data_IF_342700544627
#
_entry.id   IF_342700544627
#
_cell.length_a   1.000
_cell.length_b   1.000
_cell.length_c   1.000
_cell.angle_alpha   90.00
_cell.angle_beta   90.00
_cell.angle_gamma   90.00
#
_symmetry.space_group_name_H-M   'P 1'
#
loop_
_entity.id
_entity.type
_entity.pdbx_description
1 polymer ?
#
# COMPACT_ATOMS: atom_id res chain seq x y z
N UNK A 1 6.08 1.99 -3.25
CA UNK A 1 7.38 1.37 -2.77
C UNK A 1 8.19 0.90 -3.80
N UNK A 2 9.82 0.62 -3.93
CA UNK A 2 10.23 -0.20 -5.23
C UNK A 2 10.91 -1.22 -5.08
N UNK A 3 11.04 -2.30 -5.72
CA UNK A 3 11.20 -3.35 -5.93
C UNK A 3 12.59 -3.48 -5.38
N UNK A 4 12.57 -5.06 -5.20
CA UNK A 4 14.32 -5.26 -4.02
C UNK A 4 15.36 -4.98 -5.36
N UNK A 5 15.30 -5.14 -6.26
CA UNK A 5 16.63 -4.96 -7.15
C UNK A 5 16.85 -3.37 -7.17
N UNK A 6 15.47 -2.76 -7.19
CA UNK A 6 15.89 -1.32 -7.03
C UNK A 6 16.31 -0.67 -5.92
N UNK A 7 15.58 -1.64 -4.48
CA UNK A 7 16.06 -1.14 -3.32
C UNK A 7 17.62 -1.65 -3.08
N UNK A 8 18.40 -2.02 -3.56
CA UNK A 8 19.48 -2.81 -3.30
C UNK A 8 20.77 -1.92 -3.89
N UNK A 9 19.92 -0.81 -4.89
CA UNK A 9 21.02 0.07 -5.30
C UNK A 9 21.32 1.19 -4.68
N UNK A 10 20.34 1.44 -3.58
CA UNK A 10 20.11 2.45 -2.74
C UNK A 10 19.70 3.55 -3.26
N UNK A 11 20.41 5.13 -2.41
CA UNK A 11 19.71 6.45 -2.69
C UNK A 11 19.89 6.78 -4.32
N UNK A 12 21.51 6.24 -4.75
CA UNK A 12 21.50 6.53 -6.34
C UNK A 12 20.47 5.94 -7.21
N UNK A 13 19.98 4.19 -6.82
CA UNK A 13 19.38 3.73 -7.54
C UNK A 13 17.74 4.10 -7.06
N UNK A 14 17.35 4.47 -6.09
CA UNK A 14 15.98 5.09 -5.64
C UNK A 14 15.42 6.75 -6.73
N UNK A 15 16.35 7.00 -6.84
CA UNK A 15 16.46 8.41 -7.49
C UNK A 15 15.54 9.20 -6.22
N UNK A 16 14.40 9.87 -6.45
CA UNK A 16 13.44 11.06 -5.89
C UNK A 16 12.69 10.59 -4.95
N UNK A 17 12.86 9.09 -5.27
CA UNK A 17 12.11 8.80 -4.25
C UNK A 17 11.94 8.53 -2.66
N UNK A 18 13.42 8.63 -2.06
CA UNK A 18 13.53 8.37 -0.52
C UNK A 18 12.91 10.26 -0.46
N UNK A 19 13.49 10.88 -1.10
CA UNK A 19 12.40 12.51 -0.69
C UNK A 19 11.32 12.59 -0.51
N UNK A 20 10.32 12.10 -1.89
CA UNK A 20 9.12 11.70 -1.24
C UNK A 20 8.69 11.14 -0.64
N UNK A 21 9.08 9.77 -0.29
CA UNK A 21 8.88 9.01 0.82
C UNK A 21 9.41 9.64 2.35
N UNK A 22 10.00 10.78 2.53
CA UNK A 22 10.65 11.40 4.02
C UNK A 22 8.98 12.65 3.89
N UNK A 23 9.05 13.42 2.66
CA UNK A 23 7.78 14.26 2.31
C UNK A 23 6.44 13.76 3.06
N UNK A 24 6.07 12.44 2.65
CA UNK A 24 5.10 11.87 3.01
C UNK A 24 5.19 11.27 3.95
N UNK A 25 6.13 11.20 5.07
CA UNK A 25 6.19 10.53 5.84
C UNK A 25 5.77 9.05 5.99
N UNK A 26 6.94 8.73 4.80
CA UNK A 26 7.06 6.76 4.71
C UNK A 26 8.42 6.50 4.72
N UNK A 27 9.30 7.22 5.25
CA UNK A 27 10.33 7.19 6.01
C UNK A 27 10.15 5.93 7.45
N UNK A 28 10.75 4.97 7.69
CA UNK A 28 10.79 4.60 9.39
C UNK A 28 11.66 5.45 9.61
N UNK A 29 11.27 5.92 10.97
CA UNK A 29 11.87 6.77 11.93
C UNK A 29 12.71 5.82 13.19
N UNK A 30 12.91 4.60 12.58
CA UNK A 30 13.69 3.72 13.72
C UNK A 30 14.22 2.01 13.08
N UNK A 31 14.78 2.72 11.68
CA UNK A 31 15.04 1.46 10.39
C UNK A 31 15.36 2.02 9.23
N UNK A 32 16.53 1.56 8.93
CA UNK A 32 16.56 2.03 7.61
C UNK A 32 15.37 1.96 6.27
N UNK A 33 15.46 2.47 5.15
CA UNK A 33 14.12 2.21 4.28
C UNK A 33 12.94 2.97 4.77
N UNK A 34 11.67 2.54 4.23
CA UNK A 34 10.50 3.17 3.82
C UNK A 34 9.35 2.10 4.22
N UNK A 35 8.62 3.00 4.30
CA UNK A 35 6.84 1.95 4.78
C UNK A 35 6.48 2.06 3.38
N UNK A 36 5.78 1.10 2.71
CA UNK A 36 4.82 1.35 1.68
C UNK A 36 3.59 1.14 1.70
N UNK A 37 2.95 0.71 2.88
CA UNK A 37 2.12 0.91 3.68
C UNK A 37 1.94 1.97 5.19
N UNK A 38 1.21 2.97 4.88
CA UNK A 38 0.88 3.85 6.36
C UNK A 38 -0.24 3.83 6.98
N UNK A 39 -0.48 2.56 7.37
CA UNK A 39 -2.31 2.48 7.71
C UNK A 39 -2.18 2.75 9.61
N UNK A 40 -2.81 4.10 10.16
CA UNK A 40 -2.81 4.56 11.54
C UNK A 40 -4.05 5.27 11.87
N UNK A 41 -4.63 4.99 13.28
CA UNK A 41 -5.61 5.70 13.71
C UNK A 41 -5.67 5.67 14.73
N UNK A 42 -6.75 5.38 15.46
CA UNK A 42 -7.60 5.08 16.98
C UNK A 42 -8.45 4.12 16.45
N UNK A 43 -8.76 3.10 17.62
CA UNK A 43 -9.44 2.42 17.77
C UNK A 43 -10.73 2.28 18.95
N UNK A 44 -11.54 1.69 18.93
CA UNK A 44 -12.59 1.23 20.48
C UNK A 44 -13.10 -0.38 20.05
N UNK A 45 -12.77 -1.19 21.11
CA UNK A 45 -14.19 -2.14 20.90
C UNK A 45 -14.50 -2.80 22.18
N UNK A 46 -15.30 -4.19 22.02
CA UNK A 46 -15.95 -4.26 23.03
C UNK A 46 -14.83 -4.63 24.55
N UNK A 47 -13.76 -5.04 23.92
CA UNK A 47 -12.58 -5.59 25.05
C UNK A 47 -11.71 -4.23 25.13
N UNK A 48 -11.22 -3.21 24.26
CA UNK A 48 -10.58 -2.18 24.21
C UNK A 48 -11.62 -1.21 24.84
N UNK A 49 -12.18 -0.64 25.66
CA UNK A 49 -13.31 0.45 25.77
C UNK A 49 -12.32 1.83 25.81
N UNK A 50 -11.20 2.26 26.13
CA UNK A 50 -10.54 3.44 25.80
C UNK A 50 -9.70 3.21 24.48
N UNK A 51 -10.08 4.29 23.81
CA UNK A 51 -9.75 5.47 22.49
C UNK A 51 -7.84 4.82 22.70
N UNK A 52 -7.53 4.14 21.90
CA UNK A 52 -6.48 3.73 21.38
C UNK A 52 -5.84 3.56 20.75
N UNK A 53 -4.74 4.12 19.72
CA UNK A 53 -3.93 3.93 18.72
C UNK A 53 -3.93 2.28 18.15
N UNK A 54 -3.64 2.64 16.94
CA UNK A 54 -3.45 1.24 16.05
C UNK A 54 -1.82 1.98 15.08
N UNK A 55 -1.21 1.09 14.82
CA UNK A 55 0.11 1.05 13.71
C UNK A 55 0.00 -0.12 13.11
N UNK A 56 -0.34 -0.18 11.60
CA UNK A 56 -0.32 -1.33 10.70
C UNK A 56 0.66 -0.79 9.43
N UNK A 57 1.80 -0.88 9.77
CA UNK A 57 2.85 -0.39 8.70
C UNK A 57 3.44 -1.24 8.16
N UNK A 58 3.38 -1.24 6.58
CA UNK A 58 4.31 -2.51 5.70
C UNK A 58 5.46 -1.92 4.63
N UNK A 59 6.72 -2.27 5.23
CA UNK A 59 7.89 -2.07 4.17
C UNK A 59 8.64 -3.40 3.84
N UNK A 60 9.50 -2.92 3.12
CA UNK A 60 10.77 -3.39 3.34
C UNK A 60 11.73 -3.73 4.59
N UNK A 61 11.58 -4.81 4.85
CA UNK A 61 13.06 -5.33 6.07
C UNK A 61 14.21 -5.72 5.34
N UNK A 62 14.73 -5.62 4.27
CA UNK A 62 15.64 -6.98 3.87
C UNK A 62 15.41 -7.95 3.48
N UNK A 63 16.33 -8.28 3.56
CA UNK A 63 16.16 -10.41 2.42
C UNK A 63 15.65 -10.90 3.58
N UNK A 64 15.36 -11.12 4.96
CA UNK A 64 14.70 -12.07 5.96
C UNK A 64 13.13 -12.28 5.90
N UNK A 65 12.52 -10.83 5.65
CA UNK A 65 11.04 -10.62 5.69
C UNK A 65 10.43 -9.70 4.72
N UNK A 66 10.42 -9.78 3.73
CA UNK A 66 10.17 -8.90 2.38
C UNK A 66 8.72 -8.78 2.24
N UNK A 67 8.19 -7.72 2.25
CA UNK A 67 6.87 -7.45 2.12
C UNK A 67 6.19 -7.06 1.11
N UNK A 68 7.37 -6.86 0.28
CA UNK A 68 6.26 -6.53 -1.06
C UNK A 68 5.94 -7.28 -1.73
N UNK A 69 4.86 -6.83 -2.30
CA UNK A 69 3.88 -7.36 -3.14
C UNK A 69 3.65 -6.93 -4.53
N UNK A 70 3.82 -6.98 -5.76
CA UNK A 70 3.63 -6.49 -6.93
C UNK A 70 2.04 -6.92 -7.68
N UNK A 71 1.47 -6.61 -7.84
CA UNK A 71 -0.49 -6.39 -8.60
C UNK A 71 -0.39 -5.91 -10.03
N UNK A 72 -1.25 -7.07 -10.69
CA UNK A 72 -1.36 -6.52 -11.97
C UNK A 72 -2.81 -6.52 -12.29
N UNK A 73 -3.55 -5.57 -12.26
CA UNK A 73 -4.83 -5.46 -12.66
C UNK A 73 -5.33 -5.14 -14.15
N UNK A 74 -6.04 -5.95 -14.28
CA UNK A 74 -6.48 -6.11 -16.26
C UNK A 74 -7.67 -5.38 -16.27
N UNK A 75 -7.39 -3.88 -17.24
CA UNK A 75 -8.09 -3.27 -17.41
C UNK A 75 -9.80 -3.92 -17.94
N UNK A 76 -9.96 -4.72 -18.68
CA UNK A 76 -11.22 -5.23 -18.93
C UNK A 76 -11.69 -4.85 -20.53
N UNK A 77 -11.16 -3.03 -20.55
CA UNK A 77 -11.46 -2.82 -22.04
C UNK A 77 -9.82 -2.18 -22.24
N UNK A 78 -10.03 -1.48 -23.55
CA UNK A 78 -8.43 -1.28 -24.17
C UNK A 78 -8.31 0.25 -23.67
N UNK A 79 -7.44 0.96 -23.14
CA UNK A 79 -7.26 1.94 -23.09
C UNK A 79 -6.56 2.80 -24.60
N UNK A 80 -7.58 3.67 -25.18
CA UNK A 80 -7.01 4.25 -26.52
C UNK A 80 -5.94 5.65 -26.21
N UNK A 81 -4.90 5.57 -27.19
CA UNK A 81 -3.92 6.69 -26.72
C UNK A 81 -4.22 6.97 -28.29
N UNK A 82 -4.16 8.68 -28.39
CA UNK A 82 -4.15 9.07 -29.99
C UNK A 82 -3.37 10.54 -29.70
N UNK A 83 -3.57 11.39 -30.41
CA UNK A 83 -3.10 12.88 -30.20
C UNK A 83 -4.04 13.60 -29.47
N UNK A 84 -5.84 12.74 -29.99
CA UNK A 84 -6.82 13.01 -29.44
C UNK A 84 -7.07 12.58 -28.41
N UNK A 85 -6.73 11.44 -28.28
CA UNK A 85 -7.37 10.47 -26.66
C UNK A 85 -6.83 10.39 -25.99
N UNK A 86 -7.05 10.55 -24.69
CA UNK A 86 -6.30 11.03 -23.37
C UNK A 86 -6.66 9.96 -22.67
N UNK A 87 -6.75 8.54 -22.53
CA UNK A 87 -7.72 7.73 -21.44
C UNK A 87 -7.38 7.87 -20.31
N UNK A 88 -8.42 7.63 -18.81
CA UNK A 88 -8.24 7.61 -18.13
C UNK A 88 -9.07 6.77 -16.85
N UNK A 89 -8.11 6.29 -16.35
CA UNK A 89 -8.31 4.25 -15.68
C UNK A 89 -8.79 4.94 -14.33
N UNK A 90 -9.87 4.73 -14.22
CA UNK A 90 -10.46 4.95 -12.37
C UNK A 90 -9.86 3.38 -12.19
N UNK A 91 -9.37 3.66 -10.51
CA UNK A 91 -8.91 2.30 -9.69
C UNK A 91 -10.12 2.59 -8.60
N UNK A 92 -10.61 1.82 -8.01
CA UNK A 92 -11.13 1.55 -6.66
C UNK A 92 -10.02 0.98 -5.30
N UNK A 93 -9.70 1.34 -4.17
CA UNK A 93 -8.91 0.88 -3.25
C UNK A 93 -9.62 0.80 -2.24
N UNK A 94 -10.36 -0.66 -1.63
CA UNK A 94 -10.93 -1.07 -0.73
C UNK A 94 -9.81 -1.14 0.87
N UNK A 95 -9.84 0.12 1.44
CA UNK A 95 -8.80 0.21 3.25
C UNK A 95 -9.55 -0.73 3.87
N UNK A 96 -10.48 -0.96 3.89
CA UNK A 96 -11.17 -2.07 4.65
C UNK A 96 -10.37 -4.04 4.90
N UNK A 97 -10.39 -3.64 3.14
CA UNK A 97 -8.73 -5.34 2.71
C UNK A 97 -7.78 -5.10 3.91
N UNK A 98 -7.16 -4.28 4.22
CA UNK A 98 -5.95 -4.28 5.23
C UNK A 98 -6.20 -5.31 6.32
N UNK A 99 -7.56 -5.06 7.12
CA UNK A 99 -7.66 -5.30 8.16
C UNK A 99 -8.44 -6.42 7.97
N UNK A 100 -9.07 -6.85 6.99
CA UNK A 100 -10.53 -7.26 7.14
C UNK A 100 -10.41 -8.07 5.50
N UNK A 101 -9.75 -8.17 4.88
CA UNK A 101 -9.53 -8.91 3.38
C UNK A 101 -9.97 -10.75 4.19
N UNK A 102 -8.79 -11.33 3.12
CA UNK A 102 -8.79 -13.22 3.15
C UNK A 102 -8.15 -13.33 4.31
N UNK A 103 -7.41 -12.31 5.75
CA UNK A 103 -6.59 -12.48 6.90
C UNK A 103 -7.56 -11.74 6.95
N UNK A 104 -8.59 -11.75 8.78
CA UNK A 104 -8.86 -11.38 9.51
C UNK A 104 -8.24 -10.75 10.93
N UNK A 105 -7.38 -9.62 10.54
CA UNK A 105 -6.46 -9.26 11.64
C UNK A 105 -7.34 -8.42 12.67
N UNK A 106 -7.03 -9.04 14.21
CA UNK A 106 -7.74 -7.92 15.06
C UNK A 106 -7.18 -7.07 15.77
N UNK A 107 -7.62 -5.69 15.38
CA UNK A 107 -6.73 -4.20 16.29
C UNK A 107 -6.63 -4.64 17.80
N UNK A 108 -7.69 -5.21 18.20
CA UNK A 108 -7.85 -5.81 20.06
C UNK A 108 -6.90 -6.73 20.02
N UNK A 109 -6.40 -7.67 19.41
CA UNK A 109 -5.64 -9.08 19.64
C UNK A 109 -4.08 -8.25 19.23
N UNK A 110 -3.86 -7.53 18.41
CA UNK A 110 -2.47 -7.07 18.10
C UNK A 110 -2.86 -5.29 17.38
N UNK A 111 -2.80 -3.99 18.24
CA UNK A 111 -3.36 -3.17 17.72
C UNK A 111 -1.65 -2.17 16.70
N UNK A 112 -0.12 -2.91 17.26
CA UNK A 112 0.75 -2.79 16.51
C UNK A 112 1.29 -3.59 15.59
N UNK A 113 1.00 -3.57 14.20
CA UNK A 113 2.14 -4.89 13.18
C UNK A 113 2.65 -3.61 12.09
N UNK A 114 4.30 -3.78 12.64
CA UNK A 114 5.06 -3.33 11.77
C UNK A 114 5.92 -4.26 11.02
N UNK A 115 6.97 -4.76 12.57
CA UNK A 115 7.59 -5.61 12.26
C UNK A 115 7.12 -7.56 13.12
N UNK A 116 6.38 -8.03 11.81
CA UNK A 116 5.76 -9.25 12.93
C UNK A 116 5.87 -10.73 11.63
N UNK A 117 6.35 -11.91 11.68
CA UNK A 117 6.78 -12.73 10.95
C UNK A 117 5.46 -13.52 10.90
N UNK A 118 4.56 -13.42 11.63
CA UNK A 118 3.35 -13.96 11.31
C UNK A 118 2.19 -12.93 10.34
N UNK A 119 2.13 -11.98 11.15
CA UNK A 119 0.95 -11.06 10.58
C UNK A 119 1.19 -9.88 9.45
N UNK A 120 2.76 -9.08 9.25
CA UNK A 120 3.01 -9.00 8.22
C UNK A 120 2.91 -9.48 6.95
N UNK A 121 2.93 -10.67 6.73
CA UNK A 121 3.23 -11.21 5.43
C UNK A 121 1.48 -11.59 4.80
N UNK A 122 0.53 -11.58 5.82
CA UNK A 122 -0.63 -11.23 5.85
C UNK A 122 -1.41 -10.14 5.67
N UNK A 123 -0.87 -9.11 5.92
CA UNK A 123 -1.00 -7.72 5.97
C UNK A 123 -0.46 -7.21 4.70
N UNK A 124 0.32 -7.84 3.36
CA UNK A 124 0.72 -7.58 2.53
C UNK A 124 -0.23 -8.36 1.38
N UNK A 125 -0.37 -9.52 1.74
CA UNK A 125 -1.52 -10.22 0.66
C UNK A 125 -2.67 -9.49 0.98
N UNK A 126 -3.34 -8.90 1.93
CA UNK A 126 -4.54 -8.62 2.13
C UNK A 126 -4.59 -7.04 1.16
N UNK A 127 -3.61 -6.09 1.56
CA UNK A 127 -3.15 -4.98 1.24
C UNK A 127 -2.86 -5.11 -0.35
N UNK A 128 -2.48 -5.92 -0.84
CA UNK A 128 -2.58 -6.53 -2.57
C UNK A 128 -3.67 -6.98 -3.11
N UNK A 129 -4.70 -7.81 -2.48
CA UNK A 129 -6.00 -7.58 -2.67
C UNK A 129 -7.10 -5.93 -2.74
N UNK A 130 -6.75 -5.22 -2.45
CA UNK A 130 -7.51 -3.98 -2.32
C UNK A 130 -7.87 -3.11 -3.43
N UNK A 131 -6.92 -3.22 -4.75
CA UNK A 131 -7.35 -2.78 -6.12
C UNK A 131 -7.72 -3.62 -6.59
N UNK A 132 -8.81 -2.65 -7.24
CA UNK A 132 -9.90 -3.62 -8.38
C UNK A 132 -9.51 -2.24 -9.83
N UNK A 133 -9.69 -2.40 -10.50
CA UNK A 133 -9.83 -1.62 -12.20
C UNK A 133 -11.27 -1.24 -12.07
N UNK A 134 -11.99 -0.05 -11.96
CA UNK A 134 -13.80 -0.07 -12.10
C UNK A 134 -13.75 -0.15 -13.52
N UNK A 135 -13.34 0.92 -14.71
CA UNK A 135 -13.48 0.90 -15.60
C UNK A 135 -12.10 2.35 -16.50
N UNK A 136 -12.18 1.97 -17.47
CA UNK A 136 -11.44 2.83 -18.53
C UNK A 136 -12.50 3.83 -19.19
N UNK A 137 -12.07 5.03 -19.19
CA UNK A 137 -13.02 5.82 -19.80
C UNK A 137 -11.97 6.66 -21.08
N UNK A 138 -12.13 6.20 -22.22
CA UNK A 138 -11.71 6.72 -23.55
C UNK A 138 -12.65 8.15 -23.47
N UNK A 139 -11.88 8.89 -23.38
CA UNK A 139 -12.36 10.60 -23.57
C UNK A 139 -11.69 11.48 -24.89
N UNK A 140 -12.38 11.92 -25.52
CA UNK A 140 -11.62 13.10 -26.26
C UNK A 140 -11.80 14.34 -24.95
N UNK A 141 -10.31 14.75 -24.95
CA UNK A 141 -10.25 15.77 -24.20
C UNK A 141 -11.83 17.11 -23.88
N UNK A 142 -11.80 17.21 -22.86
CA UNK A 142 -13.53 18.20 -22.54
C UNK A 142 -14.44 17.40 -22.02
N UNK A 143 -14.92 16.07 -21.05
CA UNK A 143 -16.12 15.89 -20.56
C UNK A 143 -16.04 15.53 -19.14
N UNK A 144 -15.88 16.54 -18.38
CA UNK A 144 -16.09 16.22 -16.97
C UNK A 144 -17.59 17.00 -16.67
#
# INVERSE_FOLDING_TARGET
GVDQEKYLQGAEGQGDFLTVAEETNMMWSWQAGYKFLNFEGTFTSETVTETTDFKVHMGSHGSSLDNYKEVILSLGTDALVSDEMSPIIHLVADANAILDGAHKLSLSEQSVIMVSEEKSPMVALNTASMFTVDHVHNGLEHSH
#
